data_IF_854124622167
#
_entry.id   IF_854124622167
#
_cell.length_a   1.000
_cell.length_b   1.000
_cell.length_c   1.000
_cell.angle_alpha   90.00
_cell.angle_beta   90.00
_cell.angle_gamma   90.00
#
_symmetry.space_group_name_H-M   'P 1'
#
loop_
_entity.id
_entity.type
_entity.pdbx_description
1 polymer ?
#
# COMPACT_ATOMS: atom_id res chain seq x y z
N UNK A 1 1.34 -2.74 -22.43
CA UNK A 1 0.77 -3.59 -21.02
C UNK A 1 0.00 -4.25 -21.40
N UNK A 2 0.25 -5.43 -21.14
CA UNK A 2 -0.61 -6.74 -21.54
C UNK A 2 -1.43 -7.34 -20.11
N UNK A 3 -2.52 -7.39 -20.01
CA UNK A 3 -3.47 -7.50 -18.98
C UNK A 3 -3.05 -8.63 -17.92
N UNK A 4 -3.61 -8.65 -16.55
CA UNK A 4 -3.11 -9.77 -16.00
C UNK A 4 -3.16 -11.01 -16.41
N UNK A 5 -4.50 -11.42 -17.18
CA UNK A 5 -5.04 -12.47 -17.80
C UNK A 5 -4.26 -13.11 -18.65
N UNK A 6 -3.10 -12.03 -19.67
CA UNK A 6 -2.53 -13.08 -20.90
C UNK A 6 -1.13 -13.36 -20.13
N UNK A 7 -0.53 -13.12 -18.63
CA UNK A 7 0.61 -13.34 -18.42
C UNK A 7 0.88 -14.33 -17.59
N UNK A 8 -0.84 -14.65 -16.58
CA UNK A 8 -1.12 -16.09 -16.07
C UNK A 8 -0.74 -17.23 -17.06
N UNK A 9 -0.56 -17.35 -18.23
CA UNK A 9 -0.49 -18.40 -19.46
C UNK A 9 0.40 -18.64 -19.96
N UNK A 10 1.64 -18.04 -19.56
CA UNK A 10 2.66 -17.99 -19.99
C UNK A 10 4.16 -18.75 -18.84
N UNK A 11 3.43 -18.30 -17.46
CA UNK A 11 4.30 -18.90 -16.05
C UNK A 11 4.64 -20.31 -16.45
N UNK A 12 3.95 -21.47 -16.34
CA UNK A 12 4.18 -22.62 -16.76
C UNK A 12 5.14 -23.16 -18.09
N UNK A 13 5.39 -22.45 -19.00
CA UNK A 13 6.32 -22.13 -19.85
C UNK A 13 7.66 -21.87 -19.30
N UNK A 14 7.16 -20.80 -18.68
CA UNK A 14 8.73 -20.37 -18.57
C UNK A 14 9.44 -20.99 -17.15
N UNK A 15 9.05 -21.38 -16.44
CA UNK A 15 9.21 -22.66 -15.19
C UNK A 15 10.36 -23.85 -15.82
N UNK A 16 9.35 -24.29 -17.10
CA UNK A 16 9.81 -25.56 -17.50
C UNK A 16 10.79 -25.38 -18.58
N UNK A 17 11.06 -23.84 -19.28
CA UNK A 17 12.54 -23.38 -19.63
C UNK A 17 13.36 -23.42 -18.68
N UNK A 18 13.35 -22.45 -17.77
CA UNK A 18 14.29 -22.11 -17.01
C UNK A 18 14.61 -23.58 -15.87
N UNK A 19 13.68 -24.39 -15.48
CA UNK A 19 14.40 -25.87 -15.21
C UNK A 19 15.12 -26.90 -16.16
N UNK A 20 13.99 -26.37 -17.23
CA UNK A 20 15.34 -27.46 -18.74
C UNK A 20 16.94 -26.14 -18.92
N UNK A 21 17.08 -25.18 -18.75
CA UNK A 21 18.20 -24.66 -18.55
C UNK A 21 19.07 -24.83 -17.36
N UNK A 22 18.32 -25.24 -16.09
CA UNK A 22 18.90 -25.76 -15.06
C UNK A 22 19.59 -27.07 -14.93
N UNK A 23 19.23 -27.70 -15.86
CA UNK A 23 19.62 -29.60 -15.90
C UNK A 23 20.34 -29.29 -16.90
N UNK A 24 21.16 -28.33 -17.59
CA UNK A 24 22.24 -28.25 -18.12
C UNK A 24 23.42 -27.58 -17.61
N UNK A 25 22.77 -26.53 -16.49
CA UNK A 25 23.45 -25.50 -16.33
C UNK A 25 23.09 -25.78 -14.74
N UNK A 26 23.92 -26.42 -13.72
CA UNK A 26 23.20 -25.72 -12.60
C UNK A 26 24.02 -25.19 -11.33
N UNK A 27 24.72 -24.43 -11.85
CA UNK A 27 25.14 -23.20 -11.40
C UNK A 27 25.05 -21.76 -11.87
N UNK A 28 23.81 -21.91 -13.01
CA UNK A 28 23.62 -20.29 -13.91
C UNK A 28 22.76 -19.55 -12.90
N UNK A 29 23.37 -18.67 -11.80
CA UNK A 29 22.41 -17.85 -11.58
C UNK A 29 21.64 -16.88 -11.77
N UNK A 30 21.51 -16.92 -13.31
CA UNK A 30 20.34 -16.11 -13.94
C UNK A 30 19.49 -16.82 -14.37
N UNK A 31 19.91 -18.07 -14.48
CA UNK A 31 18.19 -18.83 -14.66
C UNK A 31 17.88 -19.22 -12.94
N UNK A 32 18.11 -19.41 -12.19
CA UNK A 32 17.97 -19.14 -10.80
C UNK A 32 16.42 -18.71 -10.55
N UNK A 33 17.67 -17.51 -10.84
CA UNK A 33 16.62 -15.65 -10.54
C UNK A 33 15.12 -15.62 -11.58
N UNK A 34 15.51 -15.98 -12.79
CA UNK A 34 14.25 -16.11 -13.81
C UNK A 34 13.37 -17.63 -13.09
N UNK A 35 13.92 -18.24 -12.79
CA UNK A 35 13.23 -19.50 -12.33
C UNK A 35 12.11 -19.06 -10.74
N UNK A 36 12.96 -18.45 -9.90
CA UNK A 36 12.80 -17.55 -8.83
C UNK A 36 11.07 -16.37 -8.98
N UNK A 37 11.61 -15.90 -10.27
CA UNK A 37 10.67 -14.62 -10.45
C UNK A 37 9.51 -15.30 -11.09
N UNK A 38 9.39 -16.58 -11.95
CA UNK A 38 8.32 -16.88 -13.01
C UNK A 38 7.28 -17.90 -11.95
N UNK A 39 8.59 -18.30 -10.37
CA UNK A 39 7.24 -18.81 -9.38
C UNK A 39 6.65 -17.82 -8.81
N UNK A 40 7.11 -16.55 -8.46
CA UNK A 40 6.73 -15.88 -7.69
C UNK A 40 5.08 -15.23 -8.33
N UNK A 41 5.25 -14.54 -9.39
CA UNK A 41 4.62 -14.29 -10.51
C UNK A 41 3.22 -15.04 -10.47
N UNK A 42 3.67 -16.61 -10.97
CA UNK A 42 2.68 -17.54 -10.53
C UNK A 42 1.94 -18.08 -9.42
N UNK A 43 1.87 -16.95 -8.05
CA UNK A 43 1.82 -17.01 -6.97
C UNK A 43 2.46 -18.48 -6.02
N UNK A 44 3.37 -19.28 -6.44
CA UNK A 44 4.07 -20.28 -5.79
C UNK A 44 5.29 -19.88 -4.33
N UNK A 45 5.30 -18.99 -4.06
CA UNK A 45 5.39 -18.22 -3.16
C UNK A 45 7.11 -19.08 -2.12
N UNK A 46 6.51 -20.23 -1.66
CA UNK A 46 7.23 -21.14 -1.07
C UNK A 46 8.26 -21.70 -2.12
N UNK A 47 7.99 -21.78 -3.33
CA UNK A 47 8.85 -22.44 -4.16
C UNK A 47 9.53 -21.42 -4.83
N UNK A 48 9.58 -20.23 -4.79
CA UNK A 48 10.12 -18.83 -5.71
C UNK A 48 11.61 -18.49 -3.94
N UNK A 49 10.91 -19.22 -2.58
CA UNK A 49 11.88 -18.59 -1.56
C UNK A 49 12.97 -20.05 -1.97
N UNK A 50 12.84 -21.24 -2.09
CA UNK A 50 13.69 -21.83 -1.81
C UNK A 50 14.70 -21.82 -3.27
N UNK A 51 14.18 -21.34 -4.26
CA UNK A 51 14.55 -21.06 -5.88
C UNK A 51 15.76 -19.70 -5.27
N UNK A 52 15.17 -18.75 -4.90
CA UNK A 52 16.23 -17.29 -4.29
C UNK A 52 17.08 -17.59 -3.35
N UNK A 53 16.84 -18.37 -2.09
CA UNK A 53 17.76 -18.84 -1.65
C UNK A 53 18.82 -19.50 -1.91
N UNK A 54 18.55 -20.22 -3.34
CA UNK A 54 19.91 -20.91 -4.02
C UNK A 54 20.29 -19.99 -4.53
N UNK A 55 19.66 -19.19 -5.52
CA UNK A 55 20.31 -17.97 -6.04
C UNK A 55 21.15 -17.46 -5.36
N UNK A 56 21.24 -17.06 -4.09
CA UNK A 56 21.72 -16.08 -2.82
C UNK A 56 23.27 -16.83 -2.67
N UNK A 57 22.52 -18.34 -2.24
CA UNK A 57 23.92 -19.71 -2.04
C UNK A 57 25.39 -19.51 -2.74
N UNK A 58 24.69 -19.45 -4.92
CA UNK A 58 25.68 -18.98 -5.44
C UNK A 58 26.46 -18.09 -5.92
N UNK A 59 25.61 -16.84 -5.42
CA UNK A 59 26.52 -15.94 -5.08
C UNK A 59 26.35 -14.87 -4.18
N UNK A 60 26.70 -15.02 -3.07
CA UNK A 60 26.30 -13.87 -1.87
C UNK A 60 26.79 -12.90 -1.70
N UNK A 61 27.38 -12.48 -2.83
CA UNK A 61 28.01 -10.63 -3.22
C UNK A 61 26.77 -10.14 -3.49
N UNK A 62 26.11 -10.77 -4.75
CA UNK A 62 24.89 -10.32 -5.22
C UNK A 62 23.32 -10.04 -4.83
N UNK A 63 23.43 -8.45 -4.18
CA UNK A 63 22.34 -7.73 -3.69
C UNK A 63 20.83 -8.22 -4.01
N UNK A 64 20.83 -8.58 -5.33
CA UNK A 64 19.04 -9.17 -6.00
C UNK A 64 18.66 -9.50 -5.70
N UNK A 65 19.31 -11.16 -5.59
CA UNK A 65 18.62 -12.48 -5.12
C UNK A 65 18.37 -12.00 -3.52
N UNK A 66 19.08 -11.68 -2.65
CA UNK A 66 18.48 -10.97 -1.42
C UNK A 66 17.25 -10.28 -1.20
N UNK A 67 17.55 -9.31 -2.52
CA UNK A 67 16.08 -8.65 -2.53
C UNK A 67 14.93 -9.14 -2.70
N UNK A 68 15.23 -10.29 -4.05
CA UNK A 68 14.10 -10.91 -4.36
C UNK A 68 13.48 -12.11 -3.21
N UNK A 69 14.26 -12.26 -2.49
CA UNK A 69 14.40 -13.30 -1.22
C UNK A 69 13.05 -12.32 0.05
N UNK A 70 13.73 -11.39 0.02
CA UNK A 70 12.84 -10.22 0.84
C UNK A 70 11.77 -9.89 0.56
N UNK A 71 11.33 -9.72 -0.49
CA UNK A 71 10.36 -9.46 -1.03
C UNK A 71 9.36 -10.61 -1.26
N UNK A 72 9.71 -12.03 -1.49
CA UNK A 72 9.02 -13.30 -1.42
C UNK A 72 8.23 -13.60 0.00
N UNK A 73 9.32 -13.15 0.80
CA UNK A 73 9.22 -13.28 2.70
C UNK A 73 7.88 -12.47 2.87
N UNK A 74 7.93 -11.16 2.20
CA UNK A 74 6.76 -10.21 2.43
C UNK A 74 5.50 -10.23 2.37
N UNK A 75 5.70 -11.70 0.88
CA UNK A 75 4.56 -12.18 0.37
C UNK A 75 3.46 -13.24 0.62
N UNK A 76 4.75 -13.59 1.87
CA UNK A 76 4.51 -14.77 2.88
C UNK A 76 4.02 -14.14 4.30
N UNK A 77 3.97 -12.98 4.30
CA UNK A 77 3.56 -12.22 5.55
C UNK A 77 4.86 -12.46 6.93
N UNK A 78 5.78 -12.69 6.31
CA UNK A 78 7.16 -12.94 7.23
C UNK A 78 7.68 -11.42 7.56
N UNK A 79 7.26 -10.73 7.84
CA UNK A 79 7.16 -9.07 7.75
C UNK A 79 8.58 -9.21 8.63
N UNK A 80 8.56 -9.75 9.42
CA UNK A 80 10.17 -9.61 10.47
C UNK A 80 11.35 -10.04 9.38
N UNK A 81 11.05 -11.32 8.90
CA UNK A 81 12.57 -11.47 8.08
C UNK A 81 12.77 -11.18 6.63
N UNK A 82 11.53 -10.21 6.35
CA UNK A 82 11.81 -9.55 4.91
C UNK A 82 12.45 -8.10 4.94
N UNK A 83 12.03 -7.45 6.56
CA UNK A 83 12.86 -6.48 6.97
C UNK A 83 14.30 -6.21 6.91
N UNK A 84 14.76 -7.35 7.75
CA UNK A 84 16.04 -7.92 8.26
C UNK A 84 16.77 -8.13 6.35
N UNK A 85 16.07 -8.18 5.95
CA UNK A 85 16.87 -8.54 3.93
C UNK A 85 16.90 -7.59 3.55
N UNK A 86 15.82 -6.55 3.54
CA UNK A 86 16.01 -5.32 3.13
C UNK A 86 17.15 -5.02 3.74
N UNK A 87 17.17 -4.58 4.96
CA UNK A 87 18.65 -3.95 5.80
C UNK A 87 19.88 -4.54 5.57
N UNK A 88 19.84 -5.61 5.21
CA UNK A 88 21.07 -6.00 4.63
C UNK A 88 21.18 -5.79 3.25
N UNK A 89 20.55 -6.28 2.05
CA UNK A 89 20.71 -5.29 0.97
C UNK A 89 20.94 -3.84 1.21
N UNK A 90 20.53 -2.98 1.87
CA UNK A 90 21.03 -1.74 2.41
C UNK A 90 22.12 -1.63 2.99
N UNK A 91 23.09 -2.32 3.51
CA UNK A 91 24.13 -2.38 4.02
C UNK A 91 25.23 -2.80 2.85
N UNK A 92 24.94 -2.70 1.48
CA UNK A 92 25.29 -3.39 1.20
C UNK A 92 25.20 -2.45 -0.72
N UNK A 93 24.18 -1.71 -0.35
CA UNK A 93 23.63 -0.70 -1.65
C UNK A 93 22.85 0.46 -0.55
N UNK A 94 23.10 1.60 -0.14
CA UNK A 94 22.96 2.11 0.87
C UNK A 94 21.47 2.81 0.85
N UNK A 95 21.26 3.18 -0.56
CA UNK A 95 20.52 4.55 -1.00
C UNK A 95 20.40 3.03 -3.02
N UNK A 96 19.50 1.41 -2.21
CA UNK A 96 18.98 1.74 -3.14
C UNK A 96 17.27 1.97 -3.46
N UNK A 97 16.81 2.75 -4.26
CA UNK A 97 15.49 3.28 -4.23
C UNK A 97 14.35 2.04 -3.96
N UNK A 98 14.74 1.47 -4.88
CA UNK A 98 13.58 0.39 -5.08
C UNK A 98 13.48 -0.45 -3.70
N UNK A 99 14.79 -0.71 -2.75
CA UNK A 99 14.73 -1.26 -1.48
C UNK A 99 14.02 -0.59 -0.47
N UNK A 100 14.71 0.78 -1.01
CA UNK A 100 14.40 1.56 0.70
C UNK A 100 12.51 1.53 0.58
N UNK A 101 11.75 2.02 -0.71
CA UNK A 101 10.38 2.36 -0.65
C UNK A 101 9.99 0.90 -0.38
N UNK A 102 10.29 -0.50 -0.71
CA UNK A 102 9.77 -2.20 -0.08
C UNK A 102 10.20 -2.21 1.30
N UNK A 103 11.10 -1.50 2.02
CA UNK A 103 11.17 -1.33 3.26
C UNK A 103 10.22 -0.61 3.86
N UNK A 104 9.73 0.90 3.83
CA UNK A 104 8.81 1.45 4.04
C UNK A 104 7.39 0.81 4.31
N UNK A 105 7.00 0.29 3.49
CA UNK A 105 5.93 -0.59 2.88
C UNK A 105 5.13 -1.38 3.61
N UNK A 106 7.10 -2.46 3.49
CA UNK A 106 6.76 -3.61 4.62
C UNK A 106 6.80 -2.98 6.28
N UNK A 107 7.14 -1.92 6.38
CA UNK A 107 7.55 -1.51 7.87
C UNK A 107 5.70 -1.37 8.14
N UNK A 108 5.52 -0.77 7.48
CA UNK A 108 3.60 -0.07 7.83
C UNK A 108 2.81 -1.45 7.43
N UNK A 109 3.36 -2.35 7.08
CA UNK A 109 2.29 -3.64 6.56
C UNK A 109 2.94 -4.73 8.05
N UNK A 110 4.03 -4.12 8.50
CA UNK A 110 3.75 -5.09 10.01
C UNK A 110 4.03 -4.25 11.16
N UNK A 111 3.27 -3.05 10.76
CA UNK A 111 2.70 -2.44 11.79
C UNK A 111 1.23 -2.69 12.22
N UNK A 112 0.70 -2.78 10.61
CA UNK A 112 -0.91 -3.10 11.13
C UNK A 112 -0.78 -4.45 11.50
N UNK A 113 -0.03 -5.31 11.15
CA UNK A 113 -0.02 -6.82 11.87
C UNK A 113 0.63 -6.92 13.41
N UNK A 114 1.41 -5.60 13.81
CA UNK A 114 1.27 -5.63 15.22
C UNK A 114 0.08 -5.16 16.15
N UNK A 115 -0.58 -4.05 15.01
CA UNK A 115 -2.22 -4.14 16.00
C UNK A 115 -2.68 -4.98 15.88
N UNK A 116 -3.08 -5.62 15.02
CA UNK A 116 -3.68 -7.12 15.09
C UNK A 116 -3.99 -7.92 16.30
N UNK A 117 -2.35 -7.76 16.28
CA UNK A 117 -2.30 -9.06 17.34
C UNK A 117 -1.95 -8.22 18.81
N UNK A 118 -2.26 -7.40 18.82
CA UNK A 118 -2.19 -6.47 20.00
C UNK A 118 -0.50 -5.87 20.71
N UNK A 119 0.82 -5.94 19.83
CA UNK A 119 2.18 -5.30 19.96
C UNK A 119 2.02 -4.05 19.94
N UNK A 120 1.89 -3.06 20.16
CA UNK A 120 1.04 -2.00 20.10
C UNK A 120 2.62 -1.13 20.05
N UNK A 121 3.64 -1.69 21.23
CA UNK A 121 4.69 -1.07 21.29
C UNK A 121 6.19 -1.34 19.75
N UNK A 122 5.90 -2.19 19.50
CA UNK A 122 6.24 -2.38 17.95
C UNK A 122 5.65 -2.60 17.06
N UNK A 123 4.40 -1.95 17.20
CA UNK A 123 3.76 -1.45 16.04
C UNK A 123 4.10 0.17 15.42
N UNK A 124 4.11 1.15 17.00
CA UNK A 124 5.27 2.40 17.19
C UNK A 124 6.73 2.30 16.41
N UNK A 125 7.18 1.27 17.17
CA UNK A 125 8.92 1.12 16.73
C UNK A 125 8.79 1.22 15.09
N UNK A 126 7.98 0.77 14.50
CA UNK A 126 7.93 -0.02 12.76
C UNK A 126 7.47 1.42 12.33
N UNK A 127 6.82 2.13 12.61
CA UNK A 127 6.23 3.55 11.84
C UNK A 127 6.89 4.56 12.38
N UNK A 128 7.79 4.47 13.38
CA UNK A 128 9.09 5.53 13.52
C UNK A 128 10.19 5.29 12.68
N UNK A 129 10.66 3.84 12.54
CA UNK A 129 11.88 3.36 11.68
C UNK A 129 11.28 3.78 10.43
N UNK A 130 9.79 3.55 9.71
CA UNK A 130 9.00 3.67 8.43
C UNK A 130 9.78 5.12 8.17
N UNK A 131 9.11 6.61 9.18
CA UNK A 131 9.57 7.82 9.19
C UNK A 131 11.44 7.73 8.57
N UNK A 132 11.81 7.11 9.18
CA UNK A 132 13.33 7.47 8.73
C UNK A 132 13.98 6.68 7.33
N UNK A 133 13.17 5.96 6.87
CA UNK A 133 13.36 5.08 5.38
C UNK A 133 12.90 6.33 4.29
N UNK A 134 11.62 6.67 4.81
CA UNK A 134 10.43 7.89 4.38
C UNK A 134 11.22 8.82 3.97
N UNK A 135 12.21 9.38 4.86
CA UNK A 135 13.07 10.44 4.31
C UNK A 135 13.95 10.49 3.30
N UNK A 136 14.62 9.38 3.57
CA UNK A 136 15.48 8.68 2.68
C UNK A 136 15.39 8.30 1.12
N UNK A 137 13.63 8.16 1.04
CA UNK A 137 13.02 7.89 -0.11
C UNK A 137 13.02 9.38 -0.86
N UNK A 138 12.67 10.77 0.33
CA UNK A 138 12.00 11.94 -0.50
C UNK A 138 13.31 12.32 -0.40
N UNK A 139 14.66 12.37 0.32
CA UNK A 139 16.10 12.77 -1.01
C UNK A 139 16.50 12.56 -2.19
N UNK A 140 16.01 10.75 -2.17
CA UNK A 140 16.03 10.65 -3.50
C UNK A 140 14.91 11.14 -4.41
N UNK A 141 13.90 10.72 -4.34
CA UNK A 141 12.40 11.26 -4.92
C UNK A 141 11.50 11.70 -4.49
N UNK A 142 11.06 12.98 -4.53
CA UNK A 142 9.84 13.31 -3.76
C UNK A 142 8.63 13.37 -4.14
N UNK A 143 8.81 12.90 -5.96
CA UNK A 143 6.95 13.08 -6.56
C UNK A 143 6.51 11.70 -6.34
N UNK A 144 7.04 10.96 -5.43
CA UNK A 144 6.61 9.24 -5.70
C UNK A 144 5.30 8.86 -4.62
N UNK A 145 4.51 8.39 -5.82
CA UNK A 145 2.70 8.10 -5.07
C UNK A 145 3.31 6.83 -3.89
N UNK A 146 4.31 6.34 -4.14
CA UNK A 146 4.72 5.17 -2.63
C UNK A 146 4.84 5.69 -1.79
N UNK A 147 5.75 7.12 -1.93
CA UNK A 147 6.14 7.48 -0.31
C UNK A 147 4.96 7.94 0.28
N UNK A 148 4.33 8.91 -0.19
CA UNK A 148 3.04 9.75 -0.01
C UNK A 148 1.94 8.63 0.88
N UNK A 149 1.65 8.08 -0.28
CA UNK A 149 0.80 6.66 0.25
C UNK A 149 1.56 6.10 1.55
N UNK A 150 2.41 5.23 1.86
CA UNK A 150 3.20 4.89 2.94
C UNK A 150 3.13 5.46 4.27
N UNK A 151 3.84 6.64 4.08
CA UNK A 151 3.48 8.02 4.90
C UNK A 151 1.52 8.21 5.71
N UNK A 152 1.31 8.36 4.44
CA UNK A 152 -0.53 8.11 4.67
C UNK A 152 -0.77 7.28 5.64
N UNK A 153 -0.68 5.49 4.86
CA UNK A 153 -0.71 5.07 5.80
C UNK A 153 -0.14 4.50 7.19
N UNK A 154 0.80 5.07 7.37
CA UNK A 154 1.92 5.09 8.56
C UNK A 154 1.16 5.66 9.66
N UNK A 155 0.46 6.74 8.95
CA UNK A 155 -0.10 8.06 9.98
C UNK A 155 -1.19 7.66 10.42
N UNK A 156 -2.26 6.57 9.57
CA UNK A 156 -3.20 6.21 9.68
C UNK A 156 -3.15 4.89 10.96
N UNK A 157 -2.14 4.50 10.92
CA UNK A 157 -2.43 3.36 11.97
C UNK A 157 -2.85 3.85 13.73
N UNK A 158 -2.09 5.28 13.78
CA UNK A 158 -2.33 5.49 15.37
C UNK A 158 -3.88 5.91 15.18
N UNK A 159 -4.93 6.41 14.51
CA UNK A 159 -6.32 6.54 14.48
C UNK A 159 -6.92 5.31 14.59
N UNK A 160 -6.60 3.85 14.49
CA UNK A 160 -6.87 2.92 14.56
C UNK A 160 -7.06 2.54 16.63
N UNK A 161 -6.08 3.03 17.19
CA UNK A 161 -5.75 2.81 18.87
C UNK A 161 -5.48 4.34 19.16
N UNK A 162 -6.83 4.45 19.96
CA UNK A 162 -6.49 6.39 20.65
C UNK A 162 -5.60 6.39 21.78
N UNK A 163 -4.81 5.37 22.44
CA UNK A 163 -3.85 5.53 23.12
C UNK A 163 -2.73 5.67 22.45
N UNK A 164 -2.23 5.03 21.36
CA UNK A 164 -1.58 5.37 21.03
C UNK A 164 -0.79 6.62 20.02
N UNK A 165 -2.06 7.25 20.40
CA UNK A 165 -1.78 9.01 19.32
C UNK A 165 -0.50 9.32 20.18
N UNK A 166 -0.66 9.15 21.83
CA UNK A 166 0.46 10.04 21.75
C UNK A 166 1.69 9.86 21.58
N UNK A 167 2.29 8.53 21.41
CA UNK A 167 3.54 8.16 20.36
C UNK A 167 3.45 8.15 18.81
N UNK A 168 2.49 9.23 18.61
CA UNK A 168 2.43 9.60 17.13
C UNK A 168 3.77 10.86 16.87
N UNK A 169 4.45 10.14 15.95
CA UNK A 169 6.03 11.04 15.33
C UNK A 169 5.90 12.30 14.80
N UNK A 170 5.19 13.33 15.27
CA UNK A 170 4.22 14.37 14.56
C UNK A 170 5.85 15.46 14.02
N UNK A 171 7.10 15.24 14.69
CA UNK A 171 7.86 15.78 14.20
C UNK A 171 8.93 15.26 13.22
N UNK A 172 8.74 14.13 13.13
CA UNK A 172 9.15 13.52 11.67
C UNK A 172 8.20 13.79 10.43
N UNK A 173 7.03 13.31 10.94
CA UNK A 173 5.93 14.00 9.58
C UNK A 173 5.74 14.95 9.13
N UNK A 174 5.89 15.77 10.23
CA UNK A 174 6.30 17.31 9.77
C UNK A 174 7.32 17.64 8.66
N UNK A 175 8.75 17.13 9.52
CA UNK A 175 9.77 17.34 8.08
C UNK A 175 9.67 16.88 7.02
N UNK A 176 8.59 15.82 6.68
CA UNK A 176 8.69 15.29 5.59
C UNK A 176 7.61 15.83 4.70
N UNK A 177 6.35 16.29 5.44
CA UNK A 177 5.74 17.35 4.51
C UNK A 177 5.82 19.00 4.57
N UNK A 178 6.94 19.23 5.53
CA UNK A 178 7.30 21.01 4.98
C UNK A 178 8.46 20.98 3.80
N UNK A 179 9.46 19.86 3.36
CA UNK A 179 10.10 19.96 2.45
C UNK A 179 9.75 19.62 1.06
N UNK A 180 8.92 19.51 1.00
CA UNK A 180 8.38 19.43 -0.79
C UNK A 180 6.47 19.35 -0.77
N UNK A 181 5.79 20.54 0.13
CA UNK A 181 4.38 21.02 -0.27
C UNK A 181 4.37 22.11 -1.08
N UNK A 182 3.53 22.25 -2.01
CA UNK A 182 3.03 23.41 -2.65
C UNK A 182 2.31 23.71 -1.98
N UNK A 183 1.65 24.72 -2.08
CA UNK A 183 0.33 25.67 -1.10
C UNK A 183 -1.23 25.01 -1.93
N UNK A 184 -1.29 25.09 -3.48
CA UNK A 184 -2.03 24.24 -4.33
C UNK A 184 -2.10 22.65 -4.00
N UNK A 185 -1.41 22.26 -3.22
CA UNK A 185 -1.51 20.25 -3.54
C UNK A 185 -2.51 19.91 -1.80
N UNK A 186 -1.90 21.08 -1.27
CA UNK A 186 -2.60 21.18 0.45
C UNK A 186 -4.11 21.77 0.08
N UNK A 187 -4.19 22.29 -0.94
CA UNK A 187 -6.37 23.10 -0.84
C UNK A 187 -6.88 21.56 -1.83
N UNK A 188 -6.47 20.96 -2.24
CA UNK A 188 -6.95 19.78 -2.88
C UNK A 188 -8.22 19.64 -1.79
N UNK A 189 -9.71 19.55 -1.74
CA UNK A 189 -10.83 19.12 -1.17
C UNK A 189 -10.80 20.16 0.41
N UNK A 190 -9.60 21.20 0.45
CA UNK A 190 -9.64 22.09 1.62
C UNK A 190 -11.68 23.12 2.08
N UNK A 191 -11.93 23.01 0.86
CA UNK A 191 -13.15 23.76 0.68
C UNK A 191 -14.05 22.58 1.36
N UNK A 192 -13.83 21.40 1.21
CA UNK A 192 -15.04 20.47 1.88
C UNK A 192 -14.41 19.57 3.23
N UNK A 193 -12.90 19.62 3.48
CA UNK A 193 -12.71 18.60 4.49
C UNK A 193 -12.48 19.63 6.13
N UNK A 194 -11.84 21.06 5.27
CA UNK A 194 -11.20 21.66 5.89
C UNK A 194 -9.67 21.58 6.39
N UNK A 195 -9.30 20.73 5.82
CA UNK A 195 -8.01 19.99 5.94
C UNK A 195 -7.05 20.44 5.17
N UNK A 196 -6.38 22.15 5.03
CA UNK A 196 -5.67 22.68 3.98
C UNK A 196 -4.20 22.83 4.73
N UNK A 197 -4.05 24.01 4.37
CA UNK A 197 -2.81 24.93 4.67
C UNK A 197 -2.79 25.81 5.95
N UNK A 198 -4.19 25.78 6.35
CA UNK A 198 -4.76 26.26 7.93
C UNK A 198 -4.36 25.21 9.02
N UNK A 199 -4.75 23.71 8.68
CA UNK A 199 -4.56 22.63 9.33
C UNK A 199 -3.10 22.66 9.43
N UNK A 200 -2.40 22.55 8.19
CA UNK A 200 -0.98 22.19 8.54
C UNK A 200 -0.38 23.31 9.95
N UNK A 201 -0.99 24.56 9.59
CA UNK A 201 -0.06 25.71 10.58
C UNK A 201 -0.43 25.10 11.93
N UNK A 202 -1.66 24.95 11.99
CA UNK A 202 -2.13 24.36 13.30
C UNK A 202 -1.35 23.17 14.20
N UNK A 203 -0.98 21.80 12.93
CA UNK A 203 -0.22 21.16 13.36
C UNK A 203 1.51 21.22 13.60
N UNK A 204 1.74 22.13 13.32
CA UNK A 204 2.87 22.62 13.52
C UNK A 204 3.80 23.89 14.53
N UNK A 205 1.82 24.35 14.96
CA UNK A 205 1.86 25.32 16.07
C UNK A 205 1.76 23.79 17.72
N UNK A 206 1.42 22.99 17.22
CA UNK A 206 0.68 22.24 17.99
C UNK A 206 -0.70 22.51 18.87
N UNK A 207 -1.37 22.75 18.20
CA UNK A 207 -2.76 23.30 18.13
C UNK A 207 -3.87 22.76 17.80
N UNK A 208 -3.14 20.88 17.21
CA UNK A 208 -4.01 19.89 17.05
C UNK A 208 -4.14 19.14 18.10
N UNK A 209 -5.38 18.26 18.68
CA UNK A 209 -5.76 17.44 19.47
C UNK A 209 -4.66 15.91 19.13
N UNK A 210 -3.86 15.43 20.33
CA UNK A 210 -2.95 14.40 19.73
C UNK A 210 -3.98 13.21 19.01
N UNK A 211 -5.08 13.32 18.94
CA UNK A 211 -5.66 12.00 18.68
C UNK A 211 -6.72 12.21 16.77
N UNK A 212 -6.24 14.10 16.70
CA UNK A 212 -6.58 14.41 15.52
C UNK A 212 -4.88 14.53 14.96
N UNK A 213 -4.17 14.82 15.22
CA UNK A 213 -2.88 14.98 14.63
C UNK A 213 -2.50 14.17 13.70
N UNK A 214 -2.21 12.59 13.91
CA UNK A 214 -2.29 11.73 12.96
C UNK A 214 -3.00 11.70 11.73
N UNK A 215 -4.33 11.72 12.09
CA UNK A 215 -5.50 11.68 10.53
C UNK A 215 -4.92 12.78 10.27
N UNK A 216 -5.24 14.23 10.37
CA UNK A 216 -4.81 15.55 9.16
C UNK A 216 -3.24 15.24 8.98
N UNK A 217 -2.28 14.75 9.93
CA UNK A 217 -1.05 14.60 8.55
C UNK A 217 -1.01 13.90 7.74
N UNK A 218 -2.06 12.22 7.59
CA UNK A 218 -2.36 11.35 6.92
C UNK A 218 -3.11 11.88 5.70
N UNK A 219 -4.09 12.63 6.19
CA UNK A 219 -5.16 13.05 5.29
C UNK A 219 -3.93 14.26 4.12
N UNK A 220 -3.11 14.75 4.78
CA UNK A 220 -2.19 15.74 3.79
C UNK A 220 -1.66 14.78 3.00
N UNK A 221 -0.59 13.71 3.60
CA UNK A 221 -0.04 12.83 3.18
C UNK A 221 -0.72 12.25 1.71
N UNK A 222 -1.91 11.93 1.88
CA UNK A 222 -2.83 11.11 1.28
C UNK A 222 -3.38 12.16 -0.36
N UNK A 223 -3.15 13.48 -0.18
CA UNK A 223 -3.57 14.75 -1.33
C UNK A 223 -2.25 14.43 -2.10
N UNK A 224 -0.91 14.87 -0.91
CA UNK A 224 -0.08 14.77 -1.89
C UNK A 224 0.20 13.80 -2.76
N UNK A 225 -0.11 12.23 -2.35
CA UNK A 225 -0.05 11.24 -3.29
C UNK A 225 -0.81 11.32 -4.41
N UNK A 226 -2.28 12.03 -4.43
CA UNK A 226 -2.74 12.82 -5.61
C UNK A 226 -2.11 12.98 -6.66
N UNK A 227 -1.41 13.95 -6.00
CA UNK A 227 -0.35 14.59 -7.06
C UNK A 227 0.60 14.04 -7.63
N UNK A 228 1.33 12.88 -7.20
CA UNK A 228 2.29 12.44 -7.71
C UNK A 228 1.64 11.05 -8.81
N UNK A 229 0.48 10.84 -9.33
CA UNK A 229 -0.21 9.84 -9.65
C UNK A 229 -0.77 10.56 -11.00
N UNK A 230 -0.68 11.64 -11.04
CA UNK A 230 -1.32 12.35 -12.62
C UNK A 230 -1.37 12.11 -13.72
N UNK A 231 -0.52 11.05 -14.01
CA UNK A 231 -0.43 10.23 -15.39
C UNK A 231 -1.04 8.57 -15.08
N UNK A 232 -1.07 7.83 -13.83
CA UNK A 232 -1.63 7.04 -13.39
C UNK A 232 -2.90 7.04 -13.36
N UNK A 233 -3.65 5.97 -14.23
CA UNK A 233 -5.22 5.97 -14.38
C UNK A 233 -4.97 5.10 -12.73
N UNK A 234 -4.83 4.14 -12.38
CA UNK A 234 -4.64 3.12 -11.55
C UNK A 234 -4.27 3.50 -10.21
N UNK A 235 -3.09 4.10 -10.31
CA UNK A 235 -2.51 4.74 -8.91
C UNK A 235 -3.22 6.03 -8.30
N UNK A 236 -3.84 6.84 -9.49
CA UNK A 236 -4.47 7.44 -9.26
C UNK A 236 -5.78 7.41 -8.43
N UNK A 237 -6.51 6.41 -9.09
CA UNK A 237 -7.88 6.00 -8.48
C UNK A 237 -7.63 5.91 -7.28
N UNK A 238 -6.83 4.49 -6.73
CA UNK A 238 -6.02 4.46 -5.60
C UNK A 238 -5.89 5.48 -4.47
N UNK A 239 -4.77 6.56 -5.04
CA UNK A 239 -4.71 7.45 -4.38
C UNK A 239 -6.29 8.68 -3.93
N UNK A 240 -6.85 8.27 -4.18
CA UNK A 240 -8.76 8.79 -4.11
C UNK A 240 -8.93 8.46 -3.05
N UNK A 241 -9.10 6.64 -3.33
CA UNK A 241 -9.76 5.98 -2.08
C UNK A 241 -9.25 5.83 -0.95
N UNK A 242 -7.63 6.24 -0.74
CA UNK A 242 -7.29 6.31 0.08
C UNK A 242 -7.29 7.38 0.89
N UNK A 243 -7.31 8.27 0.70
CA UNK A 243 -8.25 9.69 1.13
C UNK A 243 -9.50 9.68 1.54
N UNK A 244 -10.21 9.52 0.37
CA UNK A 244 -11.72 9.00 1.06
C UNK A 244 -12.00 8.10 2.23
N UNK A 245 -10.63 7.02 2.48
CA UNK A 245 -10.71 5.99 3.84
C UNK A 245 -10.54 6.81 4.96
N UNK A 246 -9.01 7.56 4.88
CA UNK A 246 -8.78 8.53 5.85
C UNK A 246 -10.01 9.64 6.36
N UNK A 247 -10.54 10.16 5.34
CA UNK A 247 -11.71 11.12 5.34
C UNK A 247 -12.91 10.16 6.26
N UNK A 248 -13.49 9.25 5.58
CA UNK A 248 -14.35 8.34 6.08
C UNK A 248 -13.51 7.72 7.93
N UNK A 249 -12.31 7.53 7.99
CA UNK A 249 -12.02 7.53 9.35
C UNK A 249 -12.41 9.02 10.06
N UNK A 250 -11.52 9.77 9.83
CA UNK A 250 -11.42 11.23 10.41
C UNK A 250 -13.28 11.17 11.38
N UNK A 251 -14.13 11.10 10.31
CA UNK A 251 -15.53 11.24 10.61
C UNK A 251 -16.01 10.29 11.75
N UNK A 252 -15.25 8.99 11.96
CA UNK A 252 -15.36 7.88 12.61
C UNK A 252 -15.03 8.40 14.17
N UNK A 253 -13.38 8.62 14.01
CA UNK A 253 -12.66 8.30 15.09
C UNK A 253 -12.19 9.80 15.38
N UNK A 254 -12.79 11.06 15.60
CA UNK A 254 -12.73 12.40 16.37
C UNK A 254 -14.03 12.89 16.57
N UNK A 255 -14.03 13.52 17.44
CA UNK A 255 -14.58 13.60 18.42
C UNK A 255 -14.91 15.34 18.75
N UNK A 256 -16.11 16.04 18.53
CA UNK A 256 -17.22 15.93 18.20
C UNK A 256 -17.11 15.32 16.23
N UNK A 257 -17.84 14.38 15.89
CA UNK A 257 -17.91 13.96 14.37
C UNK A 257 -18.71 15.25 13.66
N UNK A 258 -17.37 15.60 12.50
CA UNK A 258 -17.56 17.01 11.81
C UNK A 258 -18.29 15.92 10.64
N UNK A 259 -18.98 16.21 9.91
CA UNK A 259 -20.20 15.80 8.59
C UNK A 259 -19.09 16.10 7.66
N UNK A 260 -18.67 17.19 7.43
CA UNK A 260 -17.41 17.82 6.59
C UNK A 260 -17.06 16.15 5.96
N UNK A 261 -15.81 15.72 7.24
CA UNK A 261 -14.88 14.44 6.82
C UNK A 261 -15.77 13.37 6.27
N UNK A 262 -17.21 12.74 6.26
CA UNK A 262 -17.89 12.03 5.69
C UNK A 262 -18.57 12.71 4.35
N UNK A 263 -19.18 13.48 4.09
CA UNK A 263 -19.22 14.78 2.49
C UNK A 263 -18.00 14.71 1.96
N UNK A 264 -16.46 14.74 2.34
CA UNK A 264 -15.07 14.64 1.41
C UNK A 264 -15.01 13.13 1.50
N UNK A 265 -15.23 12.08 2.42
CA UNK A 265 -15.10 10.93 1.66
C UNK A 265 -15.68 10.17 0.66
N UNK A 266 -17.33 10.69 0.65
CA UNK A 266 -18.40 10.58 -0.77
C UNK A 266 -17.96 11.01 -1.72
N UNK A 267 -17.53 12.56 -2.11
CA UNK A 267 -16.82 12.49 -2.78
C UNK A 267 -15.86 12.20 -3.23
N UNK A 268 -14.86 12.01 -2.82
CA UNK A 268 -13.70 10.63 -3.01
C UNK A 268 -14.06 9.70 -3.52
N UNK A 269 -14.90 8.49 -3.03
CA UNK A 269 -14.84 7.49 -3.26
C UNK A 269 -15.91 8.01 -5.02
N UNK A 270 -17.23 8.42 -5.20
CA UNK A 270 -17.75 8.64 -6.15
C UNK A 270 -16.65 8.96 -7.40
N UNK A 271 -15.53 9.56 -7.24
CA UNK A 271 -14.14 10.20 -7.82
C UNK A 271 -13.78 8.70 -8.36
N UNK A 272 -13.66 7.73 -7.31
CA UNK A 272 -12.56 6.52 -7.61
C UNK A 272 -13.37 5.63 -8.38
N UNK A 273 -14.20 5.75 -8.21
CA UNK A 273 -15.57 4.91 -8.91
C UNK A 273 -15.77 5.39 -10.61
N UNK A 274 -15.72 6.76 -10.38
CA UNK A 274 -15.45 7.12 -12.14
C UNK A 274 -14.43 6.96 -12.80
N UNK A 275 -13.14 6.61 -12.20
CA UNK A 275 -11.74 6.35 -12.50
C UNK A 275 -11.76 4.50 -12.64
N UNK A 276 -12.30 3.90 -11.77
CA UNK A 276 -12.18 2.35 -12.02
C UNK A 276 -13.88 1.59 -11.98
N UNK A 277 -14.90 2.05 -12.68
CA UNK A 277 -16.11 1.21 -11.93
C UNK A 277 -16.11 0.06 -11.68
N UNK A 278 -14.87 -1.00 -12.19
CA UNK A 278 -14.92 -2.39 -12.16
C UNK A 278 -14.33 -2.54 -10.91
N UNK A 279 -14.15 -1.99 -9.88
CA UNK A 279 -13.65 -2.57 -8.57
C UNK A 279 -14.09 -2.61 -7.27
N UNK A 280 -14.77 -3.57 -6.79
CA UNK A 280 -16.05 -4.02 -6.34
C UNK A 280 -15.56 -3.22 -4.49
N UNK A 281 -14.22 -3.08 -4.13
CA UNK A 281 -14.06 -2.30 -3.10
C UNK A 281 -14.48 -0.90 -2.92
N UNK A 282 -13.84 -0.40 -4.33
CA UNK A 282 -14.37 1.00 -4.18
C UNK A 282 -16.12 1.64 -3.98
N UNK A 283 -16.72 0.52 -4.33
CA UNK A 283 -18.50 0.26 -4.57
C UNK A 283 -18.98 0.11 -2.87
N UNK A 284 -17.90 -0.83 -2.64
CA UNK A 284 -18.30 -1.23 -1.02
C UNK A 284 -18.00 0.08 0.48
N UNK A 285 -16.88 0.71 -0.10
CA UNK A 285 -16.38 2.02 0.68
C UNK A 285 -17.37 3.14 0.40
N UNK A 286 -17.85 3.39 -0.75
CA UNK A 286 -19.08 4.62 -1.17
C UNK A 286 -20.66 3.74 0.00
N UNK A 287 -20.61 2.33 -0.14
CA UNK A 287 -22.05 2.33 0.20
C UNK A 287 -21.88 2.23 2.09
N UNK A 288 -20.94 2.13 2.68
CA UNK A 288 -20.17 2.18 3.87
C UNK A 288 -20.06 3.75 4.12
N UNK A 289 -19.76 4.47 3.60
CA UNK A 289 -20.00 5.72 3.81
C UNK A 289 -21.56 6.58 3.65
N UNK A 290 -22.10 6.11 2.42
CA UNK A 290 -23.88 6.65 2.76
C UNK A 290 -24.94 6.16 3.28
N UNK A 291 -24.73 5.08 4.31
CA UNK A 291 -24.88 4.32 4.92
C UNK A 291 -26.34 4.60 5.48
N UNK A 292 -25.74 6.10 6.66
CA UNK A 292 -26.47 7.05 7.16
C UNK A 292 -27.45 7.66 6.30
N UNK A 293 -26.60 8.38 5.76
CA UNK A 293 -27.10 9.41 4.84
C UNK A 293 -28.69 9.34 3.95
N UNK A 294 -28.28 8.51 2.99
CA UNK A 294 -28.66 7.77 2.28
C UNK A 294 -28.67 6.18 1.70
N UNK A 295 -29.98 5.56 2.69
CA UNK A 295 -30.03 3.85 2.68
C UNK A 295 -30.37 3.49 1.42
N UNK A 296 -30.33 4.16 0.17
CA UNK A 296 -31.18 3.92 -1.30
C UNK A 296 -29.77 3.92 -2.13
N UNK A 297 -29.05 4.68 -1.82
CA UNK A 297 -27.68 5.27 -2.29
C UNK A 297 -26.75 4.06 -1.65
N UNK A 298 -26.46 3.88 -0.27
CA UNK A 298 -26.13 2.55 0.18
C UNK A 298 -25.94 1.45 -0.59
N UNK A 299 -27.94 0.95 -0.52
CA UNK A 299 -27.63 -0.31 -1.35
C UNK A 299 -27.50 -0.51 -2.16
N UNK A 300 -27.70 0.38 -3.24
CA UNK A 300 -27.08 0.61 -4.54
C UNK A 300 -26.05 0.16 -5.26
N UNK A 301 -25.07 0.55 -3.91
CA UNK A 301 -24.06 1.00 -3.83
C UNK A 301 -22.97 -0.59 -3.72
N UNK A 302 -23.78 -1.28 -2.31
CA UNK A 302 -23.16 -2.75 -1.94
C UNK A 302 -23.33 -3.63 -2.64
N UNK A 303 -24.91 -4.00 -3.67
CA UNK A 303 -25.44 -4.78 -4.19
C UNK A 303 -24.46 -4.88 -5.42
N UNK A 304 -23.72 -3.54 -5.77
CA UNK A 304 -22.92 -3.38 -7.28
C UNK A 304 -21.97 -3.96 -6.66
N UNK A 305 -21.42 -3.49 -5.08
CA UNK A 305 -19.98 -4.37 -5.06
C UNK A 305 -19.98 -6.07 -5.00
N UNK A 306 -21.49 -6.80 -4.68
CA UNK A 306 -21.35 -8.04 -4.66
C UNK A 306 -21.31 -8.66 -5.90
N UNK A 307 -22.42 -7.70 -7.06
CA UNK A 307 -22.70 -8.32 -7.90
C UNK A 307 -20.84 -8.17 -9.14
N UNK A 308 -20.13 -7.49 -8.45
CA UNK A 308 -18.55 -7.34 -9.38
C UNK A 308 -17.54 -8.48 -8.86
N UNK A 309 -17.95 -8.51 -7.06
CA UNK A 309 -17.42 -9.57 -6.86
C UNK A 309 -17.32 -10.67 -7.25
N UNK A 310 -18.99 -11.27 -7.09
CA UNK A 310 -19.41 -12.41 -7.77
C UNK A 310 -19.04 -12.77 -9.06
N UNK A 311 -18.84 -11.78 -9.91
CA UNK A 311 -18.24 -12.06 -11.50
C UNK A 311 -16.62 -12.31 -11.80
N UNK A 312 -15.98 -12.09 -10.06
CA UNK A 312 -14.63 -11.99 -10.00
C UNK A 312 -14.30 -13.66 -10.05
N UNK A 313 -15.31 -14.06 -8.98
CA UNK A 313 -15.10 -15.28 -8.04
C UNK A 313 -15.86 -16.50 -8.83
N UNK A 314 -16.57 -15.49 -9.87
CA UNK A 314 -17.01 -16.85 -11.15
C UNK A 314 -16.84 -16.89 -12.50
N UNK A 315 -15.79 -16.47 -12.57
CA UNK A 315 -15.18 -16.59 -13.40
C UNK A 315 -13.88 -17.75 -13.89
N UNK A 316 -14.15 -19.00 -13.88
CA UNK A 316 -14.35 -20.50 -13.99
C UNK A 316 -12.13 -20.72 -14.75
N UNK A 317 -11.69 -21.25 -14.04
CA UNK A 317 -10.24 -21.15 -14.21
C UNK A 317 -10.11 -21.43 -15.79
N UNK A 318 -9.81 -20.49 -16.66
CA UNK A 318 -10.02 -20.83 -18.27
C UNK A 318 -8.90 -22.29 -18.57
N UNK A 319 -9.38 -23.17 -18.78
CA UNK A 319 -8.86 -24.49 -19.07
C UNK A 319 -9.62 -25.70 -17.90
N UNK A 320 -10.87 -25.05 -17.06
CA UNK A 320 -11.37 -26.71 -16.95
C UNK A 320 -12.32 -27.34 -17.80
N UNK A 321 -12.22 -28.49 -18.62
CA UNK A 321 -13.64 -29.27 -19.50
C UNK A 321 -14.51 -29.44 -18.73
N UNK A 322 -15.59 -28.63 -19.53
CA UNK A 322 -16.63 -28.78 -19.35
C UNK A 322 -17.29 -29.78 -18.88
N UNK A 323 -17.14 -30.40 -17.39
CA UNK A 323 -18.00 -31.48 -17.49
C UNK A 323 -19.81 -31.54 -17.50
N UNK A 324 -20.09 -32.21 -18.78
CA UNK A 324 -21.74 -32.07 -18.86
C UNK A 324 -22.33 -33.01 -17.83
N UNK A 325 -23.13 -31.86 -17.69
CA UNK A 325 -24.45 -32.34 -16.58
C UNK A 325 -24.85 -33.27 -17.02
N UNK A 326 -25.71 -34.40 -16.56
CA UNK A 326 -26.31 -35.40 -16.97
C UNK A 326 -27.64 -35.34 -17.20
#
# INVERSE_FOLDING_TARGET
MLTRDQNNQNYPLAIQSFQAALRGSPKDFHSWIGLGEAYASAGRYTAALKVFDKAATLDETNWFAKYMLANVRRELGEFESACEGYREVLALREREFGVLVALSETLVAMAWKYIETGYYGRAVDSVVECMGVAKMVLEERSDTFNLWKTVGDACMVFSWVQDLAHHFPLAQVLQLIEDDFDASELDIMADADGVGQPALDKLKGGRVNVVTAPVYAGILAYKRAIFATADDRHAHAVAWYNLGTAEHRAYVALTPRDMKHRLAAIRCFKRTIKLEPGNHEFWNALGLATAELNPKVAQHALVRALYINDKVSFSPPKGAPFAKAP
#
